data_IF_856614929657
#
_entry.id   IF_856614929657
#
_cell.length_a   1.000
_cell.length_b   1.000
_cell.length_c   1.000
_cell.angle_alpha   90.00
_cell.angle_beta   90.00
_cell.angle_gamma   90.00
#
_symmetry.space_group_name_H-M   'P 1'
#
loop_
_entity.id
_entity.type
_entity.pdbx_description
1 polymer ?
#
# COMPACT_ATOMS: atom_id res chain seq x y z
N UNK A 1 -6.62 18.22 -1.66
CA UNK A 1 -6.14 19.08 -3.07
C UNK A 1 -5.26 18.03 -3.83
N UNK A 2 -5.84 17.72 -4.47
CA UNK A 2 -4.85 16.70 -5.50
C UNK A 2 -3.72 17.91 -5.96
N UNK A 3 -2.53 17.34 -5.78
CA UNK A 3 -1.18 18.33 -6.13
C UNK A 3 -0.82 17.77 -8.26
N UNK A 4 -1.29 19.41 -8.47
CA UNK A 4 -1.09 19.52 -9.91
C UNK A 4 0.54 18.81 -10.29
N UNK A 5 1.46 18.66 -9.51
CA UNK A 5 2.59 18.08 -10.34
C UNK A 5 2.29 16.13 -10.06
N UNK A 6 2.85 16.04 -11.41
CA UNK A 6 2.96 14.19 -11.96
C UNK A 6 4.67 13.85 -11.46
N UNK A 7 4.60 12.80 -11.54
CA UNK A 7 5.77 12.15 -10.98
C UNK A 7 5.90 11.29 -11.67
N UNK A 8 7.28 10.67 -12.37
CA UNK A 8 7.15 9.10 -12.74
C UNK A 8 7.24 8.15 -12.35
N UNK A 9 6.55 7.22 -12.22
CA UNK A 9 6.72 6.22 -11.67
C UNK A 9 7.67 5.10 -12.09
N UNK A 10 8.51 5.23 -11.37
CA UNK A 10 9.67 3.86 -11.34
C UNK A 10 8.96 2.26 -10.91
N UNK A 11 9.12 1.27 -11.36
CA UNK A 11 8.89 -0.28 -10.65
C UNK A 11 10.30 -0.58 -10.22
N UNK A 12 10.82 -1.52 -9.21
CA UNK A 12 11.56 -1.97 -8.78
C UNK A 12 11.22 -3.27 -8.48
N UNK A 13 11.92 -4.26 -8.51
CA UNK A 13 11.63 -6.06 -7.80
C UNK A 13 11.89 -6.00 -6.39
N UNK A 14 11.86 -7.08 -5.95
CA UNK A 14 11.77 -7.70 -4.64
C UNK A 14 13.56 -7.53 -3.93
N UNK A 15 14.00 -7.08 -2.96
CA UNK A 15 15.47 -6.58 -3.00
C UNK A 15 16.28 -5.97 -3.32
N UNK A 16 15.41 -4.47 -3.96
CA UNK A 16 15.74 -3.79 -4.24
C UNK A 16 16.71 -2.75 -3.39
N UNK A 17 17.95 -2.19 -3.43
CA UNK A 17 18.18 -1.28 -2.30
C UNK A 17 18.26 -2.27 -0.95
N UNK A 18 18.23 -3.70 -1.01
CA UNK A 18 18.72 -4.36 -0.21
C UNK A 18 17.48 -5.02 1.04
N UNK A 19 16.16 -4.11 0.76
CA UNK A 19 14.90 -4.24 1.20
C UNK A 19 14.01 -4.92 0.38
N UNK A 20 12.77 -5.52 1.09
CA UNK A 20 11.23 -5.51 0.31
C UNK A 20 10.11 -4.96 0.30
N UNK A 21 10.71 -3.58 0.22
CA UNK A 21 9.61 -2.77 0.55
C UNK A 21 8.99 -2.05 -0.72
N UNK A 22 7.29 -2.28 -0.63
CA UNK A 22 6.36 -1.87 -1.59
C UNK A 22 6.43 -0.52 -2.17
N UNK A 23 7.04 0.56 -1.60
CA UNK A 23 7.01 1.53 -1.26
C UNK A 23 8.67 2.35 -1.47
N UNK A 24 9.09 3.21 -2.18
CA UNK A 24 10.72 3.69 -1.45
C UNK A 24 10.03 5.44 -2.51
N UNK A 25 10.19 5.83 -1.36
CA UNK A 25 10.24 7.31 -1.66
C UNK A 25 11.46 8.08 -1.66
N UNK A 26 11.58 9.02 -2.62
CA UNK A 26 13.20 10.25 -2.41
C UNK A 26 12.38 11.08 -1.13
N UNK A 27 13.16 11.48 -0.55
CA UNK A 27 12.51 12.81 0.50
C UNK A 27 13.54 13.94 -0.19
N UNK A 28 13.87 13.78 -0.88
CA UNK A 28 14.95 15.10 -1.77
C UNK A 28 13.75 15.75 -2.12
N UNK A 29 13.01 15.20 -3.42
CA UNK A 29 11.67 15.30 -4.10
C UNK A 29 10.49 15.37 -3.33
N UNK A 30 9.87 14.51 -2.22
CA UNK A 30 9.08 14.69 -0.87
C UNK A 30 9.22 15.39 0.10
N UNK A 31 9.97 16.25 0.23
CA UNK A 31 10.27 17.16 1.93
C UNK A 31 9.35 16.99 3.15
N UNK A 32 8.32 17.03 2.49
CA UNK A 32 6.79 16.63 3.90
C UNK A 32 6.76 15.51 4.22
N UNK A 33 6.91 14.21 3.03
CA UNK A 33 6.27 13.04 3.25
C UNK A 33 7.43 12.40 4.49
N UNK A 34 6.70 11.71 5.42
CA UNK A 34 7.29 10.97 6.38
C UNK A 34 7.48 9.66 6.43
N UNK A 35 8.07 8.75 7.22
CA UNK A 35 7.87 7.31 7.54
C UNK A 35 6.66 7.19 8.42
N UNK A 36 5.77 6.16 7.62
CA UNK A 36 4.63 5.95 8.37
C UNK A 36 3.26 6.79 7.33
N UNK A 37 3.54 7.72 6.71
CA UNK A 37 2.30 8.38 6.05
C UNK A 37 1.96 7.73 5.18
N UNK A 38 0.72 8.08 4.72
CA UNK A 38 -0.07 6.96 3.68
C UNK A 38 -0.46 7.42 1.98
N UNK A 39 0.80 7.19 1.43
CA UNK A 39 0.46 7.87 -0.02
C UNK A 39 -0.52 7.31 -0.80
N UNK A 40 -1.17 7.94 -1.66
CA UNK A 40 -1.77 7.86 -2.29
C UNK A 40 -1.10 7.91 -3.61
N UNK A 41 -0.77 6.67 -4.67
CA UNK A 41 -0.57 7.02 -6.19
C UNK A 41 -2.16 6.85 -7.06
N UNK A 42 -2.15 7.99 -7.82
CA UNK A 42 -3.31 8.18 -8.90
C UNK A 42 -2.66 7.83 -10.06
N UNK A 43 -3.85 7.65 -10.98
CA UNK A 43 -3.29 7.49 -12.59
C UNK A 43 -4.19 8.95 -12.59
N UNK A 44 -3.59 9.95 -13.90
CA UNK A 44 -3.77 11.25 -14.27
C UNK A 44 -5.24 11.12 -14.96
N UNK A 45 -5.53 9.97 -15.52
CA UNK A 45 -6.81 9.73 -16.59
C UNK A 45 -7.67 9.59 -15.41
N UNK A 46 -7.84 9.22 -14.13
CA UNK A 46 -9.00 8.82 -12.92
C UNK A 46 -9.59 7.83 -13.55
N UNK A 47 -9.40 6.77 -14.41
CA UNK A 47 -9.71 5.20 -15.28
C UNK A 47 -9.64 4.19 -14.72
N UNK A 48 -8.86 4.12 -13.35
CA UNK A 48 -8.27 3.23 -12.61
C UNK A 48 -8.43 4.00 -10.95
N UNK A 49 -9.07 2.60 -10.04
CA UNK A 49 -8.41 2.80 -9.01
C UNK A 49 -7.18 3.26 -7.75
N UNK A 50 -6.63 4.38 -7.87
CA UNK A 50 -5.39 4.66 -6.73
C UNK A 50 -5.17 3.67 -5.87
N UNK A 51 -3.84 3.94 -5.94
CA UNK A 51 -3.05 2.54 -5.00
C UNK A 51 -2.73 3.81 -3.83
N UNK A 52 -2.78 2.59 -2.66
CA UNK A 52 -3.06 3.34 -1.42
C UNK A 52 -1.59 2.48 -0.53
N UNK A 53 -0.35 2.76 -0.70
CA UNK A 53 0.65 2.76 0.48
C UNK A 53 1.13 3.30 1.31
N UNK A 54 1.79 2.27 2.31
CA UNK A 54 2.72 3.37 3.83
C UNK A 54 3.74 3.56 3.44
N UNK A 55 4.38 4.40 3.54
CA UNK A 55 5.95 4.91 3.67
C UNK A 55 6.49 4.67 4.62
N UNK A 56 7.39 2.80 4.55
CA UNK A 56 8.42 2.33 5.37
C UNK A 56 9.61 2.69 5.04
N UNK A 57 10.24 3.21 3.80
CA UNK A 57 11.58 3.50 3.36
C UNK A 57 12.01 5.14 2.41
N UNK A 58 13.12 5.47 3.33
CA UNK A 58 12.79 6.73 2.46
C UNK A 58 14.51 6.31 1.90
N UNK A 59 14.81 6.29 0.43
CA UNK A 59 16.34 6.12 0.06
C UNK A 59 16.30 7.60 -0.70
N UNK A 60 17.41 8.42 -0.48
CA UNK A 60 18.14 9.28 -1.50
C UNK A 60 18.50 8.87 -3.11
N UNK A 61 18.88 7.70 -3.21
CA UNK A 61 19.10 7.51 -4.27
C UNK A 61 18.25 7.25 -5.43
N UNK A 62 17.39 7.76 -5.04
CA UNK A 62 16.66 7.43 -6.19
C UNK A 62 16.45 8.66 -7.46
N UNK A 63 16.34 8.23 -8.21
CA UNK A 63 16.24 9.52 -9.73
C UNK A 63 15.54 10.87 -9.24
N UNK A 64 15.55 11.86 -9.43
CA UNK A 64 14.89 13.03 -9.21
C UNK A 64 13.40 12.70 -9.86
N UNK A 65 12.10 12.99 -9.25
CA UNK A 65 10.78 13.47 -9.67
C UNK A 65 10.57 12.22 -9.88
N UNK A 66 10.48 10.52 -9.62
CA UNK A 66 10.50 9.74 -9.48
C UNK A 66 9.88 8.76 -8.40
N UNK A 67 9.08 8.09 -8.16
CA UNK A 67 8.23 7.04 -7.19
C UNK A 67 8.67 5.68 -7.51
N UNK A 68 9.18 5.06 -6.59
CA UNK A 68 9.81 3.54 -6.87
C UNK A 68 8.47 3.18 -6.06
N UNK A 69 7.68 1.77 -7.07
CA UNK A 69 6.82 0.94 -6.49
C UNK A 69 7.02 -0.74 -6.68
N UNK A 70 6.92 -1.82 -6.32
CA UNK A 70 7.11 -3.11 -6.66
C UNK A 70 6.46 -3.36 -7.68
N UNK A 71 6.77 -4.30 -8.01
CA UNK A 71 6.64 -4.95 -9.22
C UNK A 71 5.08 -5.69 -9.06
N UNK A 72 4.92 -6.53 -7.86
CA UNK A 72 3.67 -6.87 -7.64
C UNK A 72 2.97 -6.15 -7.46
N UNK A 73 3.08 -5.20 -6.57
CA UNK A 73 1.65 -4.01 -6.31
C UNK A 73 1.21 -3.38 -7.28
N UNK A 74 2.60 -3.15 -8.77
CA UNK A 74 2.16 -2.06 -9.91
C UNK A 74 1.29 -3.36 -11.08
N UNK A 75 1.57 -4.47 -10.67
CA UNK A 75 0.16 -5.61 -11.78
C UNK A 75 -0.89 -5.52 -10.92
N UNK A 76 -1.34 -5.73 -9.82
CA UNK A 76 -2.59 -5.55 -9.66
C UNK A 76 -3.30 -4.59 -9.77
N UNK A 77 -2.69 -3.08 -9.44
CA UNK A 77 -3.26 -1.32 -9.78
C UNK A 77 -2.91 -1.31 -11.33
N UNK A 78 -2.34 -2.11 -12.33
CA UNK A 78 -2.51 -1.98 -13.51
C UNK A 78 -1.46 -0.89 -13.95
N UNK A 79 -0.09 -0.16 -12.96
CA UNK A 79 0.24 0.71 -13.52
C UNK A 79 1.47 0.12 -13.92
N UNK A 80 2.11 1.41 -15.21
CA UNK A 80 2.88 0.85 -15.76
C UNK A 80 4.27 1.46 -15.48
N UNK A 81 5.56 1.00 -16.33
CA UNK A 81 6.87 1.62 -15.68
C UNK A 81 6.72 3.20 -16.51
N UNK A 82 7.33 4.15 -16.16
CA UNK A 82 7.62 5.33 -16.26
C UNK A 82 6.32 5.78 -16.91
N UNK A 83 5.06 5.32 -16.50
CA UNK A 83 3.76 6.76 -17.15
C UNK A 83 3.77 7.72 -16.00
N UNK A 84 3.05 9.22 -16.21
CA UNK A 84 2.69 9.70 -14.89
C UNK A 84 1.87 9.48 -14.25
N UNK A 85 2.05 9.98 -12.84
CA UNK A 85 1.17 9.59 -11.71
C UNK A 85 1.21 10.82 -10.74
N UNK A 86 -0.06 10.82 -10.12
CA UNK A 86 0.19 11.97 -9.35
C UNK A 86 0.33 10.99 -7.78
N UNK A 87 0.89 11.83 -6.77
CA UNK A 87 1.40 11.53 -5.76
C UNK A 87 1.02 11.84 -4.51
N UNK A 88 -0.10 12.10 -3.36
CA UNK A 88 -0.35 12.59 -2.81
C UNK A 88 -0.59 12.19 -1.55
N UNK A 89 0.19 12.27 -0.14
CA UNK A 89 -0.24 12.34 1.01
C UNK A 89 -1.88 12.22 1.75
N UNK A 90 -2.44 11.49 2.07
CA UNK A 90 -4.18 11.46 2.77
C UNK A 90 -3.71 10.72 4.25
N UNK A 91 -4.80 11.37 4.68
CA UNK A 91 -5.02 11.64 6.25
C UNK A 91 -5.34 9.98 5.97
N UNK A 92 -5.19 8.93 7.05
CA UNK A 92 -5.89 7.56 7.16
C UNK A 92 -7.04 7.51 7.56
N UNK A 93 -8.12 8.69 8.39
CA UNK A 93 -9.25 8.78 8.86
C UNK A 93 -10.00 8.47 7.36
N UNK A 94 -9.40 9.37 6.18
CA UNK A 94 -10.23 9.39 5.02
C UNK A 94 -10.16 7.98 4.46
N UNK A 95 -9.40 7.07 4.41
CA UNK A 95 -9.58 5.92 3.74
C UNK A 95 -9.07 4.78 4.55
N UNK A 96 -9.83 4.80 6.00
CA UNK A 96 -10.07 4.10 6.67
C UNK A 96 -10.90 2.73 5.91
N UNK A 97 -10.55 1.40 6.32
CA UNK A 97 -11.69 -0.22 6.09
C UNK A 97 -12.36 -0.19 6.94
N UNK A 98 -13.53 -0.41 6.92
CA UNK A 98 -14.93 -1.09 8.09
C UNK A 98 -14.37 -2.60 7.52
N UNK A 99 -14.30 -3.59 6.87
CA UNK A 99 -13.81 -4.73 6.92
C UNK A 99 -12.82 -4.81 6.25
N UNK A 100 -12.20 -6.21 6.38
CA UNK A 100 -11.01 -6.55 5.62
C UNK A 100 -11.16 -8.50 5.89
N UNK A 101 -11.28 -8.70 4.57
CA UNK A 101 -11.29 -10.29 4.43
C UNK A 101 -10.25 -10.58 3.97
N UNK A 102 -9.64 -11.88 4.72
CA UNK A 102 -8.37 -12.96 4.81
C UNK A 102 -8.37 -13.99 4.27
N UNK A 103 -7.70 -14.60 3.30
CA UNK A 103 -7.82 -15.95 3.32
C UNK A 103 -6.32 -16.46 3.39
N UNK A 104 -6.88 -17.96 4.16
CA UNK A 104 -5.84 -19.00 4.70
C UNK A 104 -5.89 -19.53 4.26
N UNK A 105 -4.15 -20.19 3.81
CA UNK A 105 -4.42 -21.62 2.60
C UNK A 105 -3.32 -22.52 3.42
N UNK A 106 -3.60 -23.73 3.34
CA UNK A 106 -3.45 -24.75 3.93
C UNK A 106 -2.47 -24.83 5.48
N UNK A 107 -3.38 -24.38 6.31
CA UNK A 107 -3.32 -23.94 7.50
C UNK A 107 -4.25 -23.91 8.47
N UNK A 108 -4.10 -24.63 10.01
CA UNK A 108 -4.73 -24.61 10.92
C UNK A 108 -4.36 -23.17 11.95
N UNK A 109 -5.30 -22.51 11.98
CA UNK A 109 -4.83 -21.19 13.00
C UNK A 109 -5.62 -20.86 13.95
N UNK A 110 -5.32 -20.98 15.36
CA UNK A 110 -5.96 -20.15 16.29
C UNK A 110 -6.53 -19.23 16.76
N UNK A 111 -7.71 -19.22 17.63
CA UNK A 111 -8.05 -17.80 17.67
C UNK A 111 -7.11 -16.94 18.20
N UNK A 112 -6.26 -17.23 19.22
CA UNK A 112 -5.22 -16.35 19.66
C UNK A 112 -4.12 -16.13 18.66
N UNK A 113 -3.92 -17.08 18.22
CA UNK A 113 -2.80 -16.19 16.33
C UNK A 113 -3.91 -15.61 15.63
N UNK A 114 -5.12 -15.10 15.53
CA UNK A 114 -5.86 -14.44 14.49
C UNK A 114 -5.59 -13.22 15.18
N UNK A 115 -5.76 -13.00 16.68
CA UNK A 115 -6.14 -12.04 17.67
C UNK A 115 -4.32 -11.27 16.88
N UNK A 116 -3.34 -11.86 16.83
CA UNK A 116 -2.00 -11.61 16.91
C UNK A 116 -2.22 -10.77 15.66
N UNK A 117 -2.43 -11.72 14.74
CA UNK A 117 -2.26 -11.60 13.04
C UNK A 117 -3.23 -9.90 13.14
N UNK A 118 -4.53 -9.77 13.75
CA UNK A 118 -5.23 -8.78 13.40
C UNK A 118 -4.46 -7.93 14.66
N UNK A 119 -3.94 -7.81 15.39
CA UNK A 119 -3.10 -6.49 16.04
C UNK A 119 -2.04 -6.43 15.08
N UNK A 120 -1.78 -7.00 14.49
CA UNK A 120 0.02 -6.97 13.74
C UNK A 120 -0.05 -5.75 12.22
N UNK A 121 -1.91 -6.03 11.77
CA UNK A 121 -2.29 -5.40 10.64
C UNK A 121 -2.75 -3.96 11.10
N UNK A 122 -3.35 -4.03 12.21
CA UNK A 122 -3.67 -2.38 12.62
C UNK A 122 -2.54 -1.59 12.46
N UNK A 123 -3.01 -0.46 12.18
CA UNK A 123 -2.20 0.49 11.02
C UNK A 123 -1.26 0.37 10.51
N UNK A 124 -1.39 -0.36 9.60
CA UNK A 124 -0.74 -0.93 8.10
C UNK A 124 -1.86 -0.62 6.93
N UNK A 125 -1.48 -0.71 6.01
CA UNK A 125 -2.19 -0.55 4.78
C UNK A 125 -2.13 -1.86 3.97
N UNK A 126 -3.65 -2.05 3.53
CA UNK A 126 -3.80 -3.29 2.33
C UNK A 126 -4.41 -2.94 1.54
N UNK A 127 -3.93 -4.12 0.27
CA UNK A 127 -4.74 -3.94 -0.62
C UNK A 127 -4.87 -5.58 -1.49
N UNK A 128 -5.73 -5.45 -2.52
CA UNK A 128 -6.50 -6.38 -2.84
C UNK A 128 -5.43 -7.78 -3.24
N UNK A 129 -5.63 -9.34 -2.61
CA UNK A 129 -4.67 -10.08 -3.50
C UNK A 129 -3.26 -9.66 -2.32
N UNK A 130 -2.87 -8.79 -1.51
CA UNK A 130 -1.46 -8.72 -0.67
C UNK A 130 -1.56 -9.97 0.34
N UNK A 131 -0.21 -10.83 -0.46
CA UNK A 131 0.07 -11.79 0.68
C UNK A 131 0.56 -10.82 2.73
N UNK A 132 0.17 -11.80 3.32
CA UNK A 132 0.00 -11.51 4.49
C UNK A 132 1.19 -12.21 5.30
N UNK A 133 2.20 -12.08 5.75
CA UNK A 133 2.78 -13.07 6.92
C UNK A 133 3.28 -12.26 7.84
N UNK A 134 2.69 -13.54 8.87
CA UNK A 134 2.77 -12.76 10.32
C UNK A 134 3.17 -14.41 11.02
N UNK A 135 4.49 -14.23 12.01
CA UNK A 135 4.22 -15.46 12.97
C UNK A 135 4.43 -17.02 12.15
N UNK A 136 4.91 -16.90 10.44
CA UNK A 136 4.80 -17.97 9.93
C UNK A 136 3.30 -18.82 9.67
N UNK A 137 2.68 -18.12 9.87
CA UNK A 137 0.70 -17.47 9.10
C UNK A 137 0.75 -16.70 8.09
N UNK A 138 0.43 -17.65 6.67
CA UNK A 138 0.41 -17.07 5.53
C UNK A 138 -0.84 -16.87 5.37
N UNK A 139 -1.67 -15.85 4.88
CA UNK A 139 -2.68 -15.28 4.66
C UNK A 139 -2.46 -14.19 3.29
N UNK A 140 -3.92 -14.53 2.93
CA UNK A 140 -4.26 -13.22 0.96
C UNK A 140 -5.13 -12.77 1.18
N UNK A 141 -4.82 -11.44 1.69
CA UNK A 141 -6.29 -9.99 1.25
C UNK A 141 -7.24 -10.40 0.33
N UNK A 142 -8.41 -10.88 0.62
CA UNK A 142 -9.49 -11.00 -0.31
C UNK A 142 -9.92 -9.82 -0.44
N UNK A 143 -11.11 -9.85 0.15
CA UNK A 143 -12.18 -8.11 -0.26
C UNK A 143 -12.20 -7.67 0.90
N UNK A 144 -12.03 -6.23 0.15
CA UNK A 144 -11.82 -4.78 1.24
C UNK A 144 -13.02 -3.82 1.29
N UNK A 145 -13.45 -3.31 2.07
CA UNK A 145 -14.71 -2.54 2.07
C UNK A 145 -14.73 -1.52 2.91
N UNK A 146 -15.17 -0.39 2.41
CA UNK A 146 -15.72 0.95 3.02
C UNK A 146 -17.27 1.32 2.33
N UNK A 147 -18.22 1.37 3.84
CA UNK A 147 -19.28 1.93 3.62
C UNK A 147 -20.37 1.20 2.81
N UNK A 148 -19.71 -0.31 2.69
CA UNK A 148 -20.76 -1.17 2.07
C UNK A 148 -20.41 -1.22 0.58
N UNK A 149 -19.19 -0.44 0.03
CA UNK A 149 -18.36 -0.58 -1.42
C UNK A 149 -17.31 -1.12 -1.54
N UNK A 150 -16.61 -2.19 -2.24
CA UNK A 150 -15.74 -2.84 -2.42
C UNK A 150 -14.86 -2.09 -2.88
N UNK A 151 -13.78 -1.71 -2.62
CA UNK A 151 -12.18 -1.07 -2.19
C UNK A 151 -11.24 -1.85 -2.97
N UNK A 152 -10.50 -1.55 -3.43
CA UNK A 152 -9.17 -2.44 -4.10
C UNK A 152 -7.71 -1.68 -2.98
N UNK A 153 -7.82 -0.98 -2.48
CA UNK A 153 -7.08 -0.67 -1.25
C UNK A 153 -7.72 0.27 0.05
N UNK A 154 -6.79 0.26 0.69
CA UNK A 154 -7.47 1.41 1.99
C UNK A 154 -6.55 0.98 3.36
N UNK A 155 -6.72 1.64 4.77
CA UNK A 155 -6.07 1.78 5.57
C UNK A 155 -6.53 0.96 6.92
N UNK A 156 -6.25 0.13 7.61
CA UNK A 156 -6.64 -0.53 8.61
C UNK A 156 -6.40 0.11 9.75
N UNK A 157 -7.36 0.18 10.63
CA UNK A 157 -7.51 1.11 11.76
C UNK A 157 -7.92 0.25 13.09
N UNK A 158 -8.44 0.60 14.22
CA UNK A 158 -8.98 -0.31 15.42
C UNK A 158 -9.98 -0.65 15.34
N UNK A 159 -10.89 0.11 14.19
CA UNK A 159 -11.99 0.19 14.38
C UNK A 159 -12.61 -1.07 13.34
N UNK A 160 -11.69 -1.14 12.30
CA UNK A 160 -11.79 -2.45 10.79
C UNK A 160 -11.95 -3.69 11.61
N UNK A 161 -12.97 -4.61 11.05
CA UNK A 161 -13.33 -6.04 11.20
C UNK A 161 -13.04 -6.93 10.70
#
# INVERSE_FOLDING_TARGET
MRTAKVYKLVIHKKGFGGSDDELVVNPKVFPHIKLGDIVEIAHPNDEYSPLLLQVKSLKEDLQKETISVDQTVTQVFRLRPYQDVYVNVVDPKDVTLDLVELTFKDQYIGRGDMWRLKKSLVSTCAYITQKVEFAGIRAQAGELWVKNEKVMCGYISEDTR
#
